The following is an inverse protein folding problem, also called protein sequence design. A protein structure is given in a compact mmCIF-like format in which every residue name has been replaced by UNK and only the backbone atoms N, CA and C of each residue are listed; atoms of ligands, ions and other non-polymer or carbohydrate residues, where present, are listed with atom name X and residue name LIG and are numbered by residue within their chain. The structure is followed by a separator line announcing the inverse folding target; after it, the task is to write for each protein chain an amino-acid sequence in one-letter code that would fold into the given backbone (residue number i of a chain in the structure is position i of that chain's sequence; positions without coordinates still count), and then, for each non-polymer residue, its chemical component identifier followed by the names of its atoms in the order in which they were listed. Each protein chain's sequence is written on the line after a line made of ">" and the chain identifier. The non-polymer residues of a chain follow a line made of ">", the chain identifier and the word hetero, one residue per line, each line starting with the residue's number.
data_IF_942574154601
#
_entry.id   IF_942574154601
#
_cell.length_a   1.000
_cell.length_b   1.000
_cell.length_c   1.000
_cell.angle_alpha   90.00
_cell.angle_beta   90.00
_cell.angle_gamma   90.00
#
_symmetry.space_group_name_H-M   'P 1'
#
loop_
_entity.id
_entity.type
_entity.pdbx_description
1 polymer ?
#
# COMPACT_ATOMS: atom_id res chain seq x y z
N UNK A 1 -1.58 6.87 -23.94
CA UNK A 1 -0.98 5.53 -23.64
C UNK A 1 0.43 5.91 -22.90
N UNK A 2 1.57 6.66 -24.03
CA UNK A 2 2.66 7.01 -23.52
C UNK A 2 3.25 7.54 -22.29
N UNK A 3 2.33 8.34 -21.88
CA UNK A 3 2.43 9.29 -20.57
C UNK A 3 2.21 8.04 -19.47
N UNK A 4 1.68 7.62 -19.75
CA UNK A 4 1.31 6.32 -18.28
C UNK A 4 2.75 5.65 -18.16
N UNK A 5 3.72 5.27 -19.21
CA UNK A 5 4.69 4.78 -19.03
C UNK A 5 5.83 5.07 -18.90
N UNK A 6 5.73 6.88 -19.28
CA UNK A 6 6.55 7.19 -18.97
C UNK A 6 6.66 7.85 -17.24
N UNK A 7 5.46 8.17 -16.70
CA UNK A 7 5.31 8.03 -15.41
C UNK A 7 5.44 6.76 -14.67
N UNK A 8 4.92 5.72 -14.98
CA UNK A 8 5.70 4.45 -14.16
C UNK A 8 7.02 3.95 -14.19
N UNK A 9 8.06 4.22 -15.43
CA UNK A 9 8.96 4.35 -15.30
C UNK A 9 9.95 5.41 -14.47
N UNK A 10 8.99 6.65 -14.05
CA UNK A 10 9.65 7.68 -13.44
C UNK A 10 9.44 7.48 -11.86
N UNK A 11 8.62 7.05 -11.37
CA UNK A 11 8.46 6.53 -10.15
C UNK A 11 8.85 5.12 -9.77
N UNK A 12 9.21 4.34 -10.78
CA UNK A 12 10.30 3.25 -10.30
C UNK A 12 11.44 3.61 -10.17
N UNK A 13 12.03 4.35 -10.83
CA UNK A 13 13.37 5.18 -10.65
C UNK A 13 13.48 5.69 -9.47
N UNK A 14 12.31 6.83 -8.85
CA UNK A 14 12.67 7.57 -8.00
C UNK A 14 12.42 7.02 -6.28
N UNK A 15 11.44 5.14 -6.74
CA UNK A 15 11.14 4.86 -5.70
C UNK A 15 12.54 3.50 -5.31
N UNK A 16 13.07 3.60 -6.22
CA UNK A 16 13.96 2.86 -6.56
C UNK A 16 15.67 3.74 -5.55
N UNK A 17 15.69 4.74 -6.01
CA UNK A 17 16.56 6.06 -6.20
C UNK A 17 16.41 5.83 -3.97
N UNK A 18 15.45 5.94 -3.80
CA UNK A 18 14.52 6.29 -2.30
C UNK A 18 14.96 5.13 -1.28
N UNK A 19 14.52 4.30 -2.00
CA UNK A 19 14.97 2.45 -0.90
C UNK A 19 16.60 2.33 -1.26
N UNK A 20 17.50 2.57 -1.99
CA UNK A 20 18.84 2.58 -1.90
C UNK A 20 19.39 3.65 -1.06
N UNK A 21 18.87 4.95 -0.60
CA UNK A 21 19.33 6.22 0.42
C UNK A 21 18.77 5.10 1.42
N UNK A 22 17.30 5.31 2.01
CA UNK A 22 17.18 5.57 3.21
C UNK A 22 16.58 3.80 3.60
N UNK A 23 16.25 2.84 3.10
CA UNK A 23 16.63 1.40 3.43
C UNK A 23 15.27 0.92 3.27
N UNK A 24 14.93 -0.28 3.26
CA UNK A 24 13.63 -0.47 2.66
C UNK A 24 12.66 -0.78 4.53
N UNK A 25 13.31 -1.12 5.30
CA UNK A 25 12.52 -0.86 6.63
C UNK A 25 11.80 0.63 6.68
N UNK A 26 13.07 1.75 6.84
CA UNK A 26 12.19 3.08 6.79
C UNK A 26 11.59 3.58 5.85
N UNK A 27 11.46 3.24 4.56
CA UNK A 27 10.43 3.82 3.20
C UNK A 27 9.43 2.98 3.53
N UNK A 28 9.36 1.81 3.72
CA UNK A 28 8.49 0.74 4.37
C UNK A 28 7.44 1.28 5.48
N UNK A 29 7.89 1.96 6.81
CA UNK A 29 7.27 2.19 7.76
C UNK A 29 6.55 3.20 7.35
N UNK A 30 6.92 4.49 7.01
CA UNK A 30 7.28 5.94 6.30
C UNK A 30 5.82 5.81 5.27
N UNK A 31 5.95 5.14 4.57
CA UNK A 31 4.69 4.81 3.86
C UNK A 31 3.38 4.21 4.65
N UNK A 32 3.72 3.31 5.55
CA UNK A 32 2.93 2.49 6.43
C UNK A 32 2.01 3.80 7.53
N UNK A 33 2.76 4.52 7.79
CA UNK A 33 2.07 5.59 8.41
C UNK A 33 1.36 6.84 7.91
N UNK A 34 1.91 6.93 6.41
CA UNK A 34 0.98 7.87 5.71
C UNK A 34 -0.17 7.35 4.91
N UNK A 35 0.06 5.79 5.20
CA UNK A 35 -1.52 5.31 4.57
C UNK A 35 -2.36 5.02 5.69
N UNK A 36 -1.90 5.03 7.12
CA UNK A 36 -2.95 5.22 8.23
C UNK A 36 -3.68 6.95 8.23
N UNK A 37 -2.45 7.96 8.10
CA UNK A 37 -2.90 9.09 7.81
C UNK A 37 -4.24 9.38 6.91
N UNK A 38 -3.82 8.39 5.79
CA UNK A 38 -4.79 9.40 4.73
C UNK A 38 -6.05 8.32 4.66
N UNK A 39 -5.76 7.53 5.08
CA UNK A 39 -7.17 6.61 5.86
C UNK A 39 -8.03 7.35 6.91
N UNK A 40 -7.71 7.89 7.96
CA UNK A 40 -8.10 8.59 9.07
C UNK A 40 -8.47 9.70 8.36
N UNK A 41 -7.78 10.63 7.23
CA UNK A 41 -8.54 11.82 6.34
C UNK A 41 -9.57 11.63 5.68
N UNK A 42 -9.58 10.41 5.11
CA UNK A 42 -10.76 9.81 4.58
C UNK A 42 -11.91 10.00 5.13
N UNK A 43 -11.39 9.08 6.66
CA UNK A 43 -12.94 9.21 7.90
C UNK A 43 -13.52 10.78 7.96
N UNK A 44 -12.82 11.44 7.71
CA UNK A 44 -13.17 12.81 8.33
C UNK A 44 -13.73 13.67 7.09
N UNK A 45 -13.60 13.18 5.62
CA UNK A 45 -14.56 13.91 4.60
C UNK A 45 -15.65 14.12 4.84
N UNK A 46 -15.96 15.61 4.67
CA UNK A 46 -17.48 15.96 4.98
C UNK A 46 -17.95 16.74 3.58
N UNK A 47 -19.26 16.82 2.92
CA UNK A 47 -19.76 16.91 2.09
C UNK A 47 -19.78 18.59 1.86
N UNK A 48 -19.19 19.02 3.16
CA UNK A 48 -18.91 20.66 2.75
C UNK A 48 -17.34 20.90 2.59
N UNK A 49 -16.51 19.96 2.00
CA UNK A 49 -15.14 20.03 2.31
C UNK A 49 -15.43 20.34 0.17
N UNK A 50 -14.86 21.03 -0.05
CA UNK A 50 -13.72 21.91 -1.54
C UNK A 50 -13.43 20.68 -1.87
N UNK A 51 -14.10 20.17 -3.22
CA UNK A 51 -13.60 19.42 -4.61
C UNK A 51 -12.30 19.16 -4.26
N UNK A 52 -11.34 20.06 -4.22
CA UNK A 52 -9.66 20.18 -4.32
C UNK A 52 -8.82 19.36 -3.24
N UNK A 53 -9.73 19.37 -2.29
CA UNK A 53 -9.12 19.19 -1.48
C UNK A 53 -9.35 17.31 -0.94
N UNK A 54 -10.17 17.21 -1.41
CA UNK A 54 -10.93 15.48 -1.75
C UNK A 54 -9.54 15.07 -2.71
N UNK A 55 -9.52 15.90 -3.80
CA UNK A 55 -8.60 15.50 -5.06
C UNK A 55 -7.35 15.07 -4.90
N UNK A 56 -6.83 16.21 -3.86
CA UNK A 56 -5.31 16.26 -3.87
C UNK A 56 -5.33 15.07 -2.61
N UNK A 57 -5.99 14.63 -1.53
CA UNK A 57 -5.86 13.86 -0.85
C UNK A 57 -5.75 12.19 -1.36
N UNK A 58 -6.68 12.31 -2.36
CA UNK A 58 -6.90 10.96 -2.80
C UNK A 58 -5.53 11.38 -4.63
N UNK A 59 -5.21 12.06 -3.88
CA UNK A 59 -3.47 11.71 -5.24
C UNK A 59 -2.49 11.52 -4.66
N UNK A 60 -2.59 12.03 -3.45
CA UNK A 60 -1.19 11.76 -2.29
C UNK A 60 -1.49 10.36 -1.55
N UNK A 61 -2.82 9.79 -1.84
CA UNK A 61 -2.69 8.46 -1.32
C UNK A 61 -2.28 7.54 -2.46
N UNK A 62 -2.84 7.50 -4.32
CA UNK A 62 -2.55 7.17 -4.94
C UNK A 62 -1.09 6.91 -5.17
N UNK A 63 -0.08 8.16 -5.05
CA UNK A 63 1.28 8.01 -4.69
C UNK A 63 2.37 7.40 -3.41
N UNK A 64 1.74 7.35 -2.57
CA UNK A 64 2.22 6.67 -1.52
C UNK A 64 1.95 5.27 -1.54
N UNK A 65 0.42 4.40 -1.80
CA UNK A 65 0.03 3.25 -2.38
C UNK A 65 1.07 2.59 -3.64
N UNK A 66 1.12 3.54 -4.52
CA UNK A 66 1.70 2.84 -5.85
C UNK A 66 3.30 2.79 -5.13
N UNK A 67 4.17 3.73 -4.17
CA UNK A 67 5.24 3.38 -3.62
C UNK A 67 5.51 2.30 -2.82
N UNK A 68 4.41 1.84 -1.68
CA UNK A 68 4.19 0.91 -1.13
C UNK A 68 4.35 -0.32 -1.46
N UNK A 69 3.32 -0.61 -2.71
CA UNK A 69 3.09 -1.73 -3.63
C UNK A 69 4.37 -2.37 -4.27
N UNK A 70 5.39 -1.03 -4.71
CA UNK A 70 6.48 -1.24 -5.19
C UNK A 70 7.85 -1.73 -4.68
N UNK A 71 8.20 -1.28 -3.37
CA UNK A 71 8.42 -1.66 -2.26
C UNK A 71 8.63 -3.45 -1.80
N UNK A 72 6.99 -3.18 -1.59
CA UNK A 72 6.84 -4.90 -1.33
C UNK A 72 7.12 -5.88 -2.32
N UNK A 73 6.86 -5.48 -3.94
CA UNK A 73 7.35 -6.41 -4.91
C UNK A 73 8.64 -7.10 -5.11
N UNK A 74 9.67 -5.58 -4.36
CA UNK A 74 10.67 -5.67 -4.26
C UNK A 74 11.60 -6.03 -3.68
N UNK A 75 10.80 -6.55 -2.73
CA UNK A 75 11.29 -6.80 -1.54
C UNK A 75 10.92 -8.57 -1.49
N UNK A 76 9.42 -8.97 -1.97
CA UNK A 76 9.28 -10.34 -1.96
C UNK A 76 10.00 -11.06 -2.99
N UNK A 77 10.65 -10.60 -4.19
CA UNK A 77 11.74 -11.29 -5.08
C UNK A 77 13.28 -10.53 -4.61
N UNK A 78 13.69 -10.20 -3.36
CA UNK A 78 14.77 -9.81 -2.83
C UNK A 78 15.70 -10.88 -2.83
N UNK A 79 15.34 -12.00 -2.42
CA UNK A 79 16.17 -13.40 -2.09
C UNK A 79 15.57 -14.28 -3.11
N UNK A 80 15.20 -14.24 -4.39
CA UNK A 80 14.44 -14.86 -4.95
C UNK A 80 15.53 -15.15 -5.74
N UNK A 81 16.61 -16.76 -6.02
CA UNK A 81 17.05 -17.57 -6.78
C UNK A 81 16.23 -17.38 -8.71
N UNK A 82 17.06 -16.60 -9.75
CA UNK A 82 16.99 -16.53 -10.80
C UNK A 82 15.72 -18.35 -11.80
N UNK A 83 15.87 -19.16 -11.14
CA UNK A 83 16.05 -20.14 -11.54
C UNK A 83 14.16 -20.30 -11.19
N UNK A 84 14.28 -19.73 -9.78
CA UNK A 84 12.86 -19.64 -9.52
C UNK A 84 12.32 -18.48 -9.04
N UNK A 85 11.96 -17.96 -10.34
CA UNK A 85 11.97 -16.77 -10.39
C UNK A 85 10.45 -16.70 -11.41
N UNK A 86 9.83 -17.82 -12.05
CA UNK A 86 8.83 -18.03 -12.55
C UNK A 86 7.40 -18.38 -11.23
N UNK A 87 7.99 -19.37 -10.15
CA UNK A 87 7.57 -20.55 -9.67
C UNK A 87 6.86 -19.04 -8.25
N UNK A 88 7.46 -18.31 -7.87
CA UNK A 88 7.90 -16.97 -7.11
C UNK A 88 6.80 -15.85 -7.48
N UNK A 89 6.97 -15.32 -9.04
CA UNK A 89 5.96 -14.93 -9.91
C UNK A 89 4.25 -15.23 -9.87
N UNK A 90 4.36 -16.31 -10.33
CA UNK A 90 3.30 -16.99 -9.96
C UNK A 90 2.41 -17.00 -8.57
N UNK A 91 3.27 -17.35 -7.90
CA UNK A 91 2.63 -17.36 -6.27
C UNK A 91 2.38 -16.39 -5.53
N UNK A 92 2.76 -14.45 -6.15
CA UNK A 92 2.91 -13.51 -5.69
C UNK A 92 1.69 -13.46 -6.66
N UNK A 93 1.77 -13.38 -7.62
CA UNK A 93 0.62 -13.24 -8.51
C UNK A 93 -0.90 -13.87 -7.78
N UNK A 94 -1.22 -14.89 -7.31
CA UNK A 94 -1.98 -15.04 -7.10
C UNK A 94 -2.54 -14.82 -5.54
N UNK A 95 -1.22 -14.93 -5.11
CA UNK A 95 -1.80 -14.09 -3.43
C UNK A 95 -2.32 -12.09 -3.58
N UNK A 96 -1.79 -12.00 -4.70
CA UNK A 96 -2.15 -10.54 -4.65
C UNK A 96 -3.71 -10.58 -5.16
N UNK A 97 -4.05 -11.46 -6.20
CA UNK A 97 -5.34 -11.50 -6.76
C UNK A 97 -6.07 -11.94 -5.21
N UNK A 98 -5.90 -12.98 -4.34
CA UNK A 98 -6.66 -13.50 -3.37
C UNK A 98 -6.60 -12.28 -2.60
N UNK A 99 -6.02 -11.36 -2.03
CA UNK A 99 -5.99 -10.70 -1.39
C UNK A 99 -6.78 -9.18 -1.77
N UNK A 100 -6.98 -8.97 -2.83
CA UNK A 100 -8.00 -8.14 -3.28
C UNK A 100 -8.91 -8.42 -3.84
N UNK A 101 -9.66 -10.17 -3.88
CA UNK A 101 -11.03 -10.23 -3.73
C UNK A 101 -11.24 -9.99 -2.00
N UNK A 102 -10.16 -10.88 -1.19
CA UNK A 102 -10.53 -10.81 0.30
C UNK A 102 -10.69 -9.22 1.24
N UNK A 103 -9.94 -8.27 0.28
CA UNK A 103 -10.23 -6.85 0.52
C UNK A 103 -11.66 -5.99 0.03
N UNK A 104 -11.77 -6.83 -1.19
CA UNK A 104 -13.20 -5.94 -1.34
C UNK A 104 -14.26 -6.83 -0.59
N UNK A 105 -14.41 -8.04 -0.03
CA UNK A 105 -15.35 -8.62 0.53
C UNK A 105 -15.51 -8.30 1.82
N UNK A 106 -14.22 -7.86 2.34
CA UNK A 106 -13.75 -7.36 4.09
C UNK A 106 -14.81 -6.33 3.77
N UNK A 107 -14.08 -4.73 3.09
CA UNK A 107 -14.78 -3.70 2.91
C UNK A 107 -16.34 -3.64 2.52
N UNK A 108 -16.59 -4.62 1.70
CA UNK A 108 -17.88 -4.73 1.95
C UNK A 108 -18.99 -4.97 3.42
N UNK A 109 -18.44 -6.05 3.67
CA UNK A 109 -19.04 -6.73 5.06
C UNK A 109 -18.58 -5.87 6.20
N UNK A 110 -17.17 -5.14 6.26
CA UNK A 110 -17.29 -3.86 7.04
C UNK A 110 -18.48 -2.74 7.05
N UNK A 111 -18.81 -2.15 5.70
CA UNK A 111 -19.83 -1.40 4.89
C UNK A 111 -21.51 -1.74 5.36
N UNK A 112 -21.76 -2.49 5.33
CA UNK A 112 -22.73 -3.31 6.05
C UNK A 112 -23.07 -3.44 7.24
N UNK A 113 -22.25 -3.83 8.03
CA UNK A 113 -21.90 -3.64 9.82
C UNK A 113 -21.92 -2.03 10.16
N UNK A 114 -21.15 -1.80 9.48
CA UNK A 114 -21.45 -0.09 9.71
C UNK A 114 -22.96 0.26 9.98
N UNK A 115 -23.52 -0.11 8.96
CA UNK A 115 -24.93 0.43 8.37
C UNK A 115 -25.93 -0.11 9.46
N UNK A 116 -25.73 -1.58 9.68
CA UNK A 116 -26.40 -2.03 11.01
C UNK A 116 -26.15 -1.37 12.04
N UNK A 117 -24.89 -0.91 12.24
CA UNK A 117 -24.80 -0.13 13.51
C UNK A 117 -25.44 1.58 13.95
N UNK A 118 -25.11 1.34 12.37
CA UNK A 118 -26.22 3.43 12.70
C UNK A 118 -27.59 3.11 12.53
N UNK A 119 -28.00 1.74 12.66
CA UNK A 119 -29.42 1.80 12.10
C UNK A 119 -29.89 2.34 10.75
N UNK A 120 -28.88 2.36 9.55
CA UNK A 120 -29.50 2.68 8.23
C UNK A 120 -30.10 1.59 7.44
N UNK A 121 -30.29 2.16 6.13
CA UNK A 121 -30.96 1.38 5.31
C UNK A 121 -29.74 0.90 4.48
N UNK A 122 -29.28 -0.49 4.76
CA UNK A 122 -27.95 -1.40 4.04
C UNK A 122 -27.92 -0.80 2.39
N UNK A 123 -29.57 -0.37 1.68
CA UNK A 123 -29.45 -0.51 0.40
C UNK A 123 -28.91 1.13 0.26
N UNK A 124 -28.91 2.07 1.02
CA UNK A 124 -28.45 3.36 1.11
C UNK A 124 -27.42 3.88 2.12
N UNK A 125 -26.15 3.26 2.06
CA UNK A 125 -25.19 3.98 3.14
C UNK A 125 -25.16 5.40 3.29
N UNK A 126 -24.66 5.39 4.94
CA UNK A 126 -25.17 7.15 4.73
C UNK A 126 -23.41 7.86 4.86
N UNK A 127 -22.66 8.98 4.85
CA UNK A 127 -22.15 9.40 5.10
C UNK A 127 -21.17 8.53 6.37
N UNK A 128 -21.94 8.72 7.61
CA UNK A 128 -21.54 8.05 8.93
C UNK A 128 -21.34 6.81 8.90
N UNK A 129 -22.23 5.64 7.84
CA UNK A 129 -21.57 4.62 8.01
C UNK A 129 -20.11 4.80 6.89
N UNK A 130 -19.88 5.02 5.93
CA UNK A 130 -18.58 4.97 5.31
C UNK A 130 -17.21 5.62 6.79
N UNK A 131 -17.60 6.72 7.21
CA UNK A 131 -16.85 7.09 8.37
C UNK A 131 -16.58 5.62 9.08
N UNK A 132 -17.54 5.17 9.97
CA UNK A 132 -17.27 4.25 11.00
C UNK A 132 -16.58 2.98 9.86
N UNK A 133 -16.79 2.72 8.65
CA UNK A 133 -16.26 1.71 8.19
C UNK A 133 -14.69 2.10 7.84
N UNK A 134 -14.15 2.88 7.46
CA UNK A 134 -13.38 3.90 7.14
C UNK A 134 -12.40 3.36 8.86
N UNK A 135 -12.81 3.92 10.12
CA UNK A 135 -12.48 3.37 10.94
C UNK A 135 -12.13 1.97 11.40
N UNK A 136 -13.01 1.33 11.15
CA UNK A 136 -12.66 -0.45 11.67
C UNK A 136 -11.76 -0.58 10.56
N UNK A 137 -11.66 -0.55 9.23
CA UNK A 137 -10.98 -0.92 8.34
C UNK A 137 -9.67 -0.37 8.78
N UNK A 138 -9.61 0.48 9.75
CA UNK A 138 -8.26 1.09 10.38
C UNK A 138 -6.84 0.19 10.94
N UNK A 139 -8.02 -0.94 11.37
CA UNK A 139 -7.33 -1.88 11.76
C UNK A 139 -5.84 -2.41 11.58
N UNK A 140 -6.51 -3.18 9.92
CA UNK A 140 -5.87 -3.51 8.86
C UNK A 140 -4.28 -3.11 8.88
N UNK A 141 -4.16 -1.80 8.54
CA UNK A 141 -3.18 -1.15 8.09
C UNK A 141 -2.45 -0.90 9.21
N UNK A 142 -3.34 -0.83 10.42
CA UNK A 142 -1.85 -0.55 12.02
C UNK A 142 -1.76 -1.86 12.06
N UNK A 143 -2.13 -3.04 11.65
CA UNK A 143 -1.82 -4.48 12.07
C UNK A 143 -0.36 -4.52 11.03
N UNK A 144 -0.72 -4.19 10.18
CA UNK A 144 0.48 -3.68 8.72
C UNK A 144 1.55 -3.33 9.77
N UNK A 145 1.76 -2.01 10.14
CA UNK A 145 2.63 -0.83 10.20
C UNK A 145 3.26 -1.19 11.54
N UNK A 146 2.46 -2.55 12.26
CA UNK A 146 3.12 -2.84 13.78
C UNK A 146 4.34 -4.09 13.11
N UNK A 147 3.85 -4.71 12.37
CA UNK A 147 4.31 -5.55 11.66
C UNK A 147 6.00 -5.24 10.97
N UNK A 148 6.02 -3.98 10.26
CA UNK A 148 6.83 -3.54 9.44
C UNK A 148 7.94 -2.85 10.57
N UNK A 149 7.41 -2.40 11.70
CA UNK A 149 8.27 -1.78 12.58
C UNK A 149 9.01 -2.88 13.41
N UNK A 150 8.42 -4.13 13.40
CA UNK A 150 9.17 -5.35 14.00
C UNK A 150 9.89 -6.07 12.71
N UNK A 151 9.81 -5.41 11.57
CA UNK A 151 10.76 -6.23 10.42
C UNK A 151 12.56 -6.17 10.65
N UNK A 152 13.18 -7.13 10.35
CA UNK A 152 14.42 -6.90 9.84
C UNK A 152 15.31 -5.55 9.94
N UNK A 153 16.13 -4.89 10.45
CA UNK A 153 16.68 -3.59 9.91
C UNK A 153 17.67 -4.47 8.58
N UNK A 154 17.93 -5.58 8.29
CA UNK A 154 18.59 -6.03 7.47
C UNK A 154 18.03 -6.54 6.34
N UNK A 155 16.57 -6.36 6.27
CA UNK A 155 15.68 -7.06 5.30
C UNK A 155 15.95 -5.94 3.70
N UNK A 156 16.45 -7.13 2.84
CA UNK A 156 16.54 -5.84 1.87
C UNK A 156 17.89 -5.53 0.98
N UNK A 157 19.27 -5.99 2.56
CA UNK A 157 20.31 -5.37 2.35
C UNK A 157 20.96 -5.94 0.94
N UNK A 158 20.78 -7.07 0.61
CA UNK A 158 20.94 -7.91 -0.21
C UNK A 158 20.90 -7.37 -1.79
N UNK A 159 19.40 -6.43 -1.83
CA UNK A 159 19.44 -6.13 -3.25
C UNK A 159 20.02 -4.65 -2.78
N UNK A 160 20.72 -3.96 -1.90
CA UNK A 160 21.25 -2.02 -1.38
C UNK A 160 22.48 -2.90 -2.19
N UNK A 161 23.01 -3.98 -1.86
CA UNK A 161 24.58 -4.22 -1.96
C UNK A 161 24.63 -4.71 -3.77
N UNK A 162 23.95 -5.00 -4.00
CA UNK A 162 24.11 -5.64 -5.66
C UNK A 162 23.73 -4.42 -6.68
N UNK A 163 23.22 -3.73 -5.79
CA UNK A 163 22.87 -2.21 -6.49
C UNK A 163 24.57 -1.33 -6.17
N UNK A 164 24.60 -1.09 -4.87
CA UNK A 164 25.50 -0.25 -4.65
C UNK A 164 27.42 -1.10 -5.16
N UNK A 165 27.44 -2.34 -5.55
CA UNK A 165 28.11 -3.05 -6.34
C UNK A 165 27.98 -3.71 -7.85
N UNK A 166 27.38 -2.89 -9.08
CA UNK A 166 27.16 -3.92 -10.11
C UNK A 166 28.44 -4.67 -10.64
N UNK A 167 29.57 -4.12 -10.41
CA UNK A 167 30.74 -5.07 -10.90
C UNK A 167 30.83 -6.10 -10.17
N UNK A 168 30.42 -5.92 -9.02
CA UNK A 168 30.89 -7.35 -7.98
C UNK A 168 30.77 -8.77 -8.58
N UNK A 169 31.56 -9.51 -9.09
CA UNK A 169 31.55 -11.09 -9.40
C UNK A 169 31.64 -11.42 -8.26
N UNK A 170 30.78 -12.77 -8.35
CA UNK A 170 31.15 -13.77 -7.08
C UNK A 170 32.43 -13.78 -6.66
#
# INVERSE_FOLDING_TARGET
>A
MVSIFVGSLAMKSITRHILNKYGFKKVMTINGIVIVFSLMSCALISASMPIWIVMGLLFINGLVRSMHFTSINTLAFADVPQQQMGSASSLTSTAMQLSMALGITVGSLVLSLATVINQGDPNLPSIADFRVSFLLILVLPLWGLYRQLNMSPTAGDNIRKKYKNPKGKP
#
